data_IF_638402064625
#
_entry.id   IF_638402064625
#
_cell.length_a   1.000
_cell.length_b   1.000
_cell.length_c   1.000
_cell.angle_alpha   90.00
_cell.angle_beta   90.00
_cell.angle_gamma   90.00
#
_symmetry.space_group_name_H-M   'P 1'
#
loop_
_entity.id
_entity.type
_entity.pdbx_description
1 polymer ?
#
# COMPACT_ATOMS: atom_id res chain seq x y z
N UNK A 1 -21.29 -45.58 -1.65
CA UNK A 1 -20.65 -44.47 -2.12
C UNK A 1 -21.33 -44.56 -3.67
N UNK A 2 -22.01 -43.77 -4.37
CA UNK A 2 -22.39 -44.23 -5.44
C UNK A 2 -21.60 -43.01 -6.06
N UNK A 3 -21.45 -43.02 -7.25
CA UNK A 3 -20.81 -42.03 -8.02
C UNK A 3 -21.05 -40.44 -7.85
N UNK A 4 -22.90 -40.39 -7.84
CA UNK A 4 -23.24 -39.47 -7.39
C UNK A 4 -22.87 -38.69 -6.35
N UNK A 5 -22.79 -39.42 -4.86
CA UNK A 5 -22.53 -39.23 -3.73
C UNK A 5 -20.78 -38.41 -3.88
N UNK A 6 -19.97 -39.01 -4.28
CA UNK A 6 -18.48 -38.78 -4.80
C UNK A 6 -18.42 -37.50 -5.46
N UNK A 7 -19.11 -37.40 -6.63
CA UNK A 7 -19.11 -36.15 -6.74
C UNK A 7 -20.09 -34.91 -5.90
N UNK A 8 -20.69 -34.84 -5.54
CA UNK A 8 -21.68 -33.95 -4.37
C UNK A 8 -20.44 -33.47 -3.77
N UNK A 9 -20.05 -34.89 -3.14
CA UNK A 9 -18.54 -34.80 -1.86
C UNK A 9 -17.71 -33.27 -2.68
N UNK A 10 -16.85 -33.81 -3.68
CA UNK A 10 -15.91 -33.38 -4.19
C UNK A 10 -16.67 -31.68 -4.52
N UNK A 11 -17.77 -31.85 -5.25
CA UNK A 11 -18.00 -30.13 -5.61
C UNK A 11 -18.31 -29.48 -4.39
N UNK A 12 -18.55 -30.32 -2.97
CA UNK A 12 -18.83 -29.19 -1.73
C UNK A 12 -17.68 -28.74 -1.32
N UNK A 13 -16.50 -29.56 -1.37
CA UNK A 13 -15.28 -29.48 -1.17
C UNK A 13 -14.71 -28.44 -1.65
N UNK A 14 -14.55 -28.50 -2.96
CA UNK A 14 -14.13 -27.56 -4.31
C UNK A 14 -14.87 -26.22 -4.23
N UNK A 15 -16.26 -26.20 -3.69
CA UNK A 15 -17.52 -25.09 -3.04
C UNK A 15 -16.72 -24.66 -1.89
N UNK A 16 -15.75 -25.09 -1.00
CA UNK A 16 -15.26 -24.64 0.81
C UNK A 16 -13.86 -24.02 -0.33
N UNK A 17 -13.21 -24.84 -1.18
CA UNK A 17 -11.92 -24.26 -1.44
C UNK A 17 -11.88 -22.96 -2.49
N UNK A 18 -12.64 -22.84 -3.12
CA UNK A 18 -13.33 -21.44 -3.65
C UNK A 18 -13.70 -20.56 -2.82
N UNK A 19 -14.44 -20.41 -1.92
CA UNK A 19 -14.67 -19.85 -1.39
C UNK A 19 -13.79 -19.14 -0.65
N UNK A 20 -13.13 -20.30 0.22
CA UNK A 20 -11.76 -19.77 1.12
C UNK A 20 -11.07 -18.86 -0.25
N UNK A 21 -10.45 -18.93 -1.23
CA UNK A 21 -9.57 -18.76 -1.74
C UNK A 21 -10.10 -17.67 -2.52
N UNK A 22 -11.28 -16.87 -2.56
CA UNK A 22 -12.13 -15.74 -2.95
C UNK A 22 -12.32 -14.38 -1.62
N UNK A 23 -12.52 -15.19 -0.88
CA UNK A 23 -12.40 -14.72 0.68
C UNK A 23 -10.92 -14.37 0.81
N UNK A 24 -9.98 -14.95 0.56
CA UNK A 24 -8.14 -14.50 0.67
C UNK A 24 -7.86 -13.54 -0.50
N UNK A 25 -8.30 -13.38 -1.65
CA UNK A 25 -8.06 -12.56 -3.11
C UNK A 25 -8.81 -11.47 -2.44
N UNK A 26 -9.81 -11.17 -1.64
CA UNK A 26 -10.36 -9.78 -1.32
C UNK A 26 -10.04 -8.84 -0.58
N UNK A 27 -8.64 -9.08 0.22
CA UNK A 27 -8.26 -8.53 1.18
C UNK A 27 -7.60 -6.74 0.77
N UNK A 28 -7.86 -6.78 -0.49
CA UNK A 28 -7.68 -5.33 -1.17
C UNK A 28 -8.82 -4.43 -0.51
N UNK A 29 -9.86 -5.00 -0.64
CA UNK A 29 -11.26 -4.68 -0.53
C UNK A 29 -12.11 -4.95 0.83
N UNK A 30 -11.10 -5.88 2.05
CA UNK A 30 -12.08 -6.17 2.76
C UNK A 30 -11.73 -5.06 3.83
N UNK A 31 -13.02 -4.21 4.56
CA UNK A 31 -12.85 -3.67 5.40
C UNK A 31 -12.54 -3.51 6.97
N UNK A 32 -12.24 -5.18 7.34
CA UNK A 32 -11.33 -5.77 8.33
C UNK A 32 -9.89 -5.85 8.20
N UNK A 33 -9.54 -5.96 7.18
CA UNK A 33 -8.06 -6.01 6.66
C UNK A 33 -7.41 -4.12 7.12
N UNK A 34 -8.44 -3.20 7.34
CA UNK A 34 -7.97 -1.79 7.24
C UNK A 34 -7.87 -1.69 8.40
N UNK A 35 -6.16 -0.87 8.62
CA UNK A 35 -6.06 -0.56 9.70
C UNK A 35 -6.31 0.87 10.15
N UNK A 36 -6.53 1.63 10.79
CA UNK A 36 -6.48 3.31 11.57
C UNK A 36 -5.02 3.32 11.68
N UNK A 37 -4.36 4.93 11.21
CA UNK A 37 -3.73 5.30 11.55
C UNK A 37 -3.89 6.82 11.75
N UNK A 38 -3.35 7.23 12.91
CA UNK A 38 -3.54 8.20 13.50
C UNK A 38 -2.54 9.24 13.95
N UNK A 39 -1.86 10.70 13.08
CA UNK A 39 -0.85 11.50 13.38
C UNK A 39 -0.76 12.15 14.57
N UNK A 40 -0.07 11.87 15.61
CA UNK A 40 -0.14 12.32 16.76
C UNK A 40 1.01 14.07 16.62
N UNK A 41 0.57 15.07 17.03
CA UNK A 41 1.70 16.09 17.05
C UNK A 41 0.75 17.21 18.28
N UNK A 42 2.30 16.97 19.53
CA UNK A 42 2.20 18.06 20.48
C UNK A 42 1.33 17.20 21.42
N UNK A 43 0.60 16.00 21.53
CA UNK A 43 0.03 14.71 22.35
C UNK A 43 -1.61 15.06 21.92
N UNK A 44 -1.87 16.16 20.64
CA UNK A 44 -2.88 15.69 19.66
C UNK A 44 -3.03 14.99 18.57
N UNK A 45 -4.18 14.04 18.13
CA UNK A 45 -4.35 13.75 16.88
C UNK A 45 -4.93 14.89 15.75
N UNK A 46 -4.05 14.91 14.95
CA UNK A 46 -4.11 16.36 13.68
C UNK A 46 -4.64 15.40 12.32
N UNK A 47 -4.29 13.95 12.20
CA UNK A 47 -4.86 13.81 10.87
C UNK A 47 -5.21 12.27 11.23
N UNK A 48 -6.12 11.78 11.05
CA UNK A 48 -6.60 10.02 10.90
C UNK A 48 -7.37 9.60 9.48
N UNK A 49 -6.75 8.25 9.42
CA UNK A 49 -7.27 7.52 7.95
C UNK A 49 -6.98 6.24 8.16
N UNK A 50 -7.17 5.18 7.29
CA UNK A 50 -7.05 3.98 7.22
C UNK A 50 -6.33 3.60 6.26
N UNK A 51 -5.47 2.59 6.50
CA UNK A 51 -4.41 1.91 5.29
C UNK A 51 -5.06 0.64 5.42
N UNK A 52 -5.05 -0.33 3.75
CA UNK A 52 -5.03 -1.85 3.45
C UNK A 52 -3.95 -2.33 3.25
N UNK A 53 -4.10 -3.35 3.31
CA UNK A 53 -2.78 -4.35 2.78
C UNK A 53 -2.62 -3.91 1.53
N UNK A 54 -1.32 -4.09 0.80
CA UNK A 54 -1.27 -3.97 -0.58
C UNK A 54 -0.67 -5.29 -1.11
N UNK A 55 -0.88 -5.30 -2.37
CA UNK A 55 -0.53 -6.84 -2.72
C UNK A 55 1.30 -6.35 -3.27
N UNK A 56 2.33 -7.45 -3.75
CA UNK A 56 3.46 -7.23 -4.51
C UNK A 56 3.57 -6.34 -5.69
N UNK A 57 2.40 -6.66 -6.70
CA UNK A 57 2.37 -6.32 -7.86
C UNK A 57 2.26 -4.55 -7.99
N UNK A 58 1.44 -3.92 -6.75
CA UNK A 58 1.43 -3.08 -6.25
C UNK A 58 2.87 -2.01 -5.86
N UNK A 59 3.00 -2.86 -4.75
CA UNK A 59 4.72 -2.17 -4.60
C UNK A 59 5.66 -1.83 -5.74
N UNK A 60 5.96 -2.95 -6.70
CA UNK A 60 6.41 -3.38 -7.49
C UNK A 60 5.84 -2.03 -8.86
N UNK A 61 4.74 -1.35 -9.01
CA UNK A 61 3.98 -0.89 -9.91
C UNK A 61 4.57 0.96 -9.42
N UNK A 62 4.49 0.58 -7.62
CA UNK A 62 4.78 2.02 -6.80
C UNK A 62 6.28 2.26 -7.09
N UNK A 63 7.48 1.73 -7.22
CA UNK A 63 8.69 1.33 -7.44
C UNK A 63 8.94 1.59 -8.92
N UNK A 64 8.25 1.23 -9.78
CA UNK A 64 8.58 1.82 -11.23
C UNK A 64 9.19 2.53 -11.60
N UNK A 65 6.97 3.60 -11.23
CA UNK A 65 7.07 4.87 -11.21
C UNK A 65 7.95 6.13 -10.90
N UNK A 66 8.42 5.39 -9.45
CA UNK A 66 9.13 6.48 -9.22
C UNK A 66 10.89 6.00 -9.57
N UNK A 67 11.21 5.34 -10.58
CA UNK A 67 12.52 4.98 -10.97
C UNK A 67 12.67 6.05 -12.14
N UNK A 68 13.63 6.50 -11.82
CA UNK A 68 14.57 7.21 -12.64
C UNK A 68 15.01 6.54 -14.48
N UNK A 69 14.96 6.46 -14.98
CA UNK A 69 15.14 5.81 -16.22
C UNK A 69 16.31 6.98 -16.98
N UNK A 70 17.70 6.51 -16.86
CA UNK A 70 18.40 7.20 -18.37
C UNK A 70 18.61 6.33 -19.55
N UNK A 71 18.68 6.79 -20.90
CA UNK A 71 18.70 6.46 -21.77
C UNK A 71 20.67 6.41 -22.33
N UNK A 72 21.01 5.21 -22.39
CA UNK A 72 21.94 4.77 -22.81
C UNK A 72 22.39 5.41 -24.26
N UNK A 73 22.89 5.88 -24.55
CA UNK A 73 23.55 6.48 -25.77
C UNK A 73 23.93 5.41 -26.84
N UNK A 74 24.57 4.30 -26.33
CA UNK A 74 25.54 3.51 -27.04
C UNK A 74 24.30 2.28 -27.57
N UNK A 75 23.61 1.49 -26.45
CA UNK A 75 22.78 0.39 -26.88
C UNK A 75 20.66 1.21 -27.30
N UNK A 76 20.47 2.57 -27.18
CA UNK A 76 19.63 2.77 -27.73
C UNK A 76 18.53 2.38 -26.37
N UNK A 77 18.23 1.83 -25.80
CA UNK A 77 18.04 1.38 -24.44
C UNK A 77 17.70 2.18 -23.07
N UNK A 78 16.62 2.30 -22.49
CA UNK A 78 16.51 2.82 -21.09
C UNK A 78 16.81 2.24 -20.25
N UNK A 79 17.79 2.80 -19.28
CA UNK A 79 18.39 1.66 -18.12
C UNK A 79 17.92 2.20 -16.66
N UNK A 80 17.38 1.57 -15.74
CA UNK A 80 17.19 1.87 -14.20
C UNK A 80 18.55 2.40 -13.70
N UNK A 81 18.46 3.91 -13.10
CA UNK A 81 19.27 4.31 -12.67
C UNK A 81 19.26 4.66 -11.06
N UNK A 82 18.01 4.96 -10.79
CA UNK A 82 17.97 5.32 -9.30
C UNK A 82 16.60 5.09 -9.39
N UNK A 83 15.88 5.25 -7.72
CA UNK A 83 14.67 5.41 -7.11
C UNK A 83 14.74 6.66 -6.46
N UNK A 84 13.61 7.75 -7.07
CA UNK A 84 13.14 8.54 -5.82
C UNK A 84 12.76 8.01 -4.89
N UNK A 85 13.15 8.01 -3.34
CA UNK A 85 12.98 7.23 -2.31
C UNK A 85 12.08 8.11 -1.98
N UNK A 86 11.95 9.27 -1.62
CA UNK A 86 11.00 10.05 -0.66
C UNK A 86 9.59 10.06 -1.54
N UNK A 87 9.39 10.28 -2.95
CA UNK A 87 8.04 10.30 -3.56
C UNK A 87 7.50 8.29 -3.77
N UNK A 88 8.73 7.57 -3.37
CA UNK A 88 7.96 6.30 -3.90
C UNK A 88 7.62 5.98 -2.11
N UNK A 89 8.09 6.46 -0.93
CA UNK A 89 7.07 6.55 0.13
C UNK A 89 5.69 6.89 0.72
N UNK A 90 5.64 8.23 -0.49
CA UNK A 90 4.39 8.87 -0.53
C UNK A 90 3.48 8.24 -1.14
N UNK A 91 3.74 7.95 -2.40
CA UNK A 91 3.41 6.55 -2.95
C UNK A 91 2.69 5.63 -2.14
N UNK A 92 3.39 4.89 -1.71
CA UNK A 92 2.74 3.77 -1.41
C UNK A 92 1.87 4.06 -0.27
N UNK A 93 2.11 5.36 0.69
CA UNK A 93 1.12 5.36 1.56
C UNK A 93 -0.42 5.73 0.67
N UNK A 94 -0.17 6.84 -0.06
CA UNK A 94 -1.16 7.00 -0.87
C UNK A 94 -2.26 6.26 -1.19
N UNK A 95 -1.27 5.05 -2.11
CA UNK A 95 -2.14 3.63 -2.85
C UNK A 95 -2.86 2.77 -1.53
N UNK A 96 -2.16 2.85 -0.85
CA UNK A 96 -2.30 2.02 0.61
C UNK A 96 -3.50 2.71 1.07
N UNK A 97 -4.06 3.92 1.20
CA UNK A 97 -4.98 4.61 1.57
C UNK A 97 -6.51 4.53 1.38
N UNK A 98 -7.41 3.75 1.99
CA UNK A 98 -8.36 3.47 1.43
C UNK A 98 -8.98 4.31 0.48
N UNK A 99 -10.29 4.20 -0.68
CA UNK A 99 -10.33 5.07 -1.02
C UNK A 99 -11.46 6.39 -0.36
N UNK A 100 -11.97 6.08 0.16
CA UNK A 100 -13.12 7.27 1.05
C UNK A 100 -12.42 8.18 1.96
N UNK A 101 -10.72 7.73 2.79
CA UNK A 101 -10.09 8.09 3.38
C UNK A 101 -8.73 9.28 2.30
N UNK A 102 -8.74 8.84 1.23
CA UNK A 102 -7.90 9.17 0.07
C UNK A 102 -8.75 10.37 -0.30
N UNK A 103 -9.84 9.95 -0.72
CA UNK A 103 -10.85 11.25 -1.29
C UNK A 103 -10.71 12.75 -0.53
N UNK A 104 -11.37 12.09 0.59
CA UNK A 104 -11.33 13.56 1.87
C UNK A 104 -9.77 13.66 2.18
N UNK A 105 -8.87 13.61 1.91
CA UNK A 105 -7.75 13.95 2.77
C UNK A 105 -6.63 13.94 1.60
N UNK A 106 -6.08 13.05 0.92
CA UNK A 106 -5.57 13.16 -0.03
C UNK A 106 -5.94 13.84 -1.42
N UNK A 107 -6.78 13.65 -1.67
CA UNK A 107 -7.56 14.29 -3.01
C UNK A 107 -8.16 15.43 -2.92
N UNK A 108 -8.09 16.06 -1.93
CA UNK A 108 -8.77 17.51 -1.37
C UNK A 108 -7.80 18.81 -2.14
N UNK A 109 -8.81 19.04 -3.24
CA UNK A 109 -8.13 20.04 -3.87
C UNK A 109 -7.88 21.32 -3.47
N UNK A 110 -8.77 21.71 -2.47
CA UNK A 110 -8.47 22.85 -1.74
C UNK A 110 -7.06 23.14 -0.95
N UNK A 111 -6.40 21.56 -0.38
CA UNK A 111 -5.31 21.03 -0.09
C UNK A 111 -4.52 21.26 -0.53
N UNK A 112 -4.54 20.82 -1.87
CA UNK A 112 -3.22 21.21 -3.22
C UNK A 112 -3.23 22.28 -3.44
N UNK A 113 -4.24 22.98 -3.59
CA UNK A 113 -4.13 25.10 -3.39
C UNK A 113 -3.11 25.49 -2.91
N UNK A 114 -3.81 25.60 -1.19
CA UNK A 114 -3.02 26.05 -0.01
C UNK A 114 -2.10 25.19 0.17
N UNK A 115 -1.54 24.75 -0.35
CA UNK A 115 -0.03 23.94 0.19
C UNK A 115 0.78 23.80 -1.68
N UNK A 116 0.21 24.34 -2.83
CA UNK A 116 0.55 24.47 -3.83
C UNK A 116 1.60 22.76 -4.49
N UNK A 117 0.98 22.15 -4.61
CA UNK A 117 1.26 20.45 -4.43
C UNK A 117 0.27 19.80 -5.52
N UNK A 118 0.76 18.91 -6.47
CA UNK A 118 0.11 18.95 -7.96
C UNK A 118 -1.14 17.90 -7.86
N UNK A 119 -0.67 16.62 -6.94
CA UNK A 119 -1.57 15.72 -6.06
C UNK A 119 -1.72 14.79 -5.02
N UNK A 120 -2.21 14.18 -5.12
CA UNK A 120 -2.49 13.71 -3.72
C UNK A 120 -1.23 13.21 -3.35
N UNK A 121 -0.02 12.27 -3.70
CA UNK A 121 1.82 12.19 -3.28
C UNK A 121 2.22 12.85 -3.14
N UNK A 122 2.66 14.14 -4.21
CA UNK A 122 2.73 15.61 -3.58
C UNK A 122 2.01 16.14 -2.25
N UNK A 123 0.76 15.44 -1.82
CA UNK A 123 0.05 16.12 -0.39
C UNK A 123 0.97 15.33 0.69
N UNK A 124 0.67 14.49 0.18
CA UNK A 124 1.68 13.07 1.44
C UNK A 124 2.51 13.85 1.80
N UNK A 125 3.83 13.83 0.69
CA UNK A 125 5.10 14.43 1.04
C UNK A 125 5.02 15.37 1.91
N UNK A 126 4.26 16.98 1.16
CA UNK A 126 4.35 17.98 2.22
C UNK A 126 3.51 17.65 3.96
N UNK A 127 2.69 16.88 4.36
CA UNK A 127 1.68 16.84 5.22
C UNK A 127 2.36 15.79 6.27
N UNK A 128 3.33 14.90 5.92
CA UNK A 128 3.65 13.82 6.71
C UNK A 128 4.95 14.30 7.08
N UNK A 129 5.68 14.28 8.22
CA UNK A 129 7.02 14.17 8.66
C UNK A 129 7.44 12.72 8.21
N UNK A 130 9.13 12.73 8.08
CA UNK A 130 9.85 11.55 7.51
C UNK A 130 9.10 10.44 8.56
N UNK A 131 9.92 10.08 9.93
CA UNK A 131 9.23 9.26 10.97
C UNK A 131 7.98 9.03 10.80
N UNK A 132 7.17 9.91 11.12
CA UNK A 132 5.24 9.60 10.56
C UNK A 132 5.59 8.81 9.37
N UNK A 133 6.28 8.93 8.69
CA UNK A 133 6.28 7.88 6.74
C UNK A 133 6.86 6.77 7.56
N UNK A 134 7.72 6.60 8.08
CA UNK A 134 8.42 5.48 8.44
C UNK A 134 7.61 4.24 9.46
N UNK A 135 6.65 5.25 10.18
CA UNK A 135 5.52 4.32 11.37
C UNK A 135 4.87 4.17 10.26
N UNK A 136 4.04 4.50 9.58
CA UNK A 136 2.87 3.84 8.51
C UNK A 136 3.48 2.85 7.69
N UNK A 137 4.90 3.07 6.96
CA UNK A 137 5.12 2.15 6.46
C UNK A 137 5.62 1.01 7.00
N UNK A 138 5.97 1.01 8.33
CA UNK A 138 6.10 -0.32 9.22
C UNK A 138 5.14 -0.99 9.21
N UNK A 139 4.01 -0.43 9.39
CA UNK A 139 2.02 -0.92 9.66
C UNK A 139 2.18 -1.50 8.40
N UNK A 140 2.00 -0.57 7.24
CA UNK A 140 1.82 -1.30 5.61
C UNK A 140 2.42 -2.67 5.94
N UNK A 141 3.96 -2.64 5.81
CA UNK A 141 4.57 -3.95 5.41
C UNK A 141 4.32 -5.04 6.68
N UNK A 142 3.34 -4.95 7.87
CA UNK A 142 3.06 -5.90 8.93
C UNK A 142 1.51 -6.50 8.26
N UNK A 143 0.61 -5.33 7.94
CA UNK A 143 -0.51 -5.73 7.12
C UNK A 143 -0.30 -6.30 5.76
N UNK A 144 0.74 -6.03 4.97
CA UNK A 144 0.68 -7.06 4.03
C UNK A 144 1.87 -8.16 3.71
N UNK A 145 1.99 -8.37 5.08
CA UNK A 145 2.68 -9.46 5.56
C UNK A 145 3.78 -9.80 5.21
N UNK A 146 4.58 -9.16 5.12
CA UNK A 146 6.19 -8.91 5.39
C UNK A 146 6.39 -8.47 6.78
N UNK A 147 7.39 -9.87 7.29
CA UNK A 147 8.01 -10.15 8.46
C UNK A 147 9.21 -9.20 8.97
N UNK A 148 9.42 -8.46 9.92
CA UNK A 148 10.66 -8.03 10.09
C UNK A 148 11.42 -9.07 10.30
N UNK A 149 12.55 -8.65 9.70
CA UNK A 149 13.97 -9.93 9.09
C UNK A 149 14.47 -9.59 10.49
N UNK A 150 15.16 -10.58 11.21
CA UNK A 150 15.78 -10.36 12.62
C UNK A 150 17.14 -9.33 12.48
N UNK A 151 17.47 -9.11 11.05
CA UNK A 151 18.47 -8.03 11.32
C UNK A 151 18.17 -6.85 11.32
N UNK A 152 16.70 -6.29 11.43
CA UNK A 152 15.83 -5.09 11.59
C UNK A 152 15.76 -4.71 13.32
N UNK A 153 15.54 -5.84 13.87
CA UNK A 153 15.31 -5.79 15.37
C UNK A 153 16.92 -5.44 16.12
N UNK A 154 18.39 -5.52 15.43
CA UNK A 154 19.40 -5.55 16.12
C UNK A 154 19.95 -4.05 15.80
N UNK A 155 19.03 -3.27 15.56
CA UNK A 155 19.64 -1.47 15.37
C UNK A 155 18.98 -0.34 15.94
N UNK A 156 18.40 -0.87 16.99
CA UNK A 156 17.41 -0.10 17.77
C UNK A 156 17.68 0.16 19.01
#
# INVERSE_FOLDING_TARGET
MTEDEKKATVRKYENDILGGLMAAAAYKTDAEEAVPIEIKRNGAVVLSFRIRPMGEDEYLKCKKDNTNYKRNKQLGTRVAESVDAARYRAQLIYEATVEEDRDKIWDNRDAWKNLNVLNGTDLVEVVLKSGEKDEILAKLDEISGYQPTMEDVAKN
#
